data_IF_122861903331
#
_entry.id   IF_122861903331
#
_cell.length_a   1.000
_cell.length_b   1.000
_cell.length_c   1.000
_cell.angle_alpha   90.00
_cell.angle_beta   90.00
_cell.angle_gamma   90.00
#
_symmetry.space_group_name_H-M   'P 1'
#
loop_
_entity.id
_entity.type
_entity.pdbx_description
1 polymer ?
#
# COMPACT_ATOMS: atom_id res chain seq x y z
N UNK A 1 -7.49 25.94 -39.02
CA UNK A 1 -8.88 26.44 -38.76
C UNK A 1 -8.89 25.56 -36.84
N UNK A 2 -8.57 26.14 -36.20
CA UNK A 2 -8.19 25.89 -34.69
C UNK A 2 -9.63 25.96 -34.02
N UNK A 3 -10.07 24.69 -33.48
CA UNK A 3 -11.22 24.55 -32.84
C UNK A 3 -11.30 25.19 -31.25
N UNK A 4 -11.73 25.73 -30.74
CA UNK A 4 -11.36 26.34 -29.36
C UNK A 4 -12.37 25.83 -28.35
N UNK A 5 -12.54 24.60 -28.10
CA UNK A 5 -13.17 24.31 -26.76
C UNK A 5 -12.47 23.26 -25.81
N UNK A 6 -11.99 23.96 -25.14
CA UNK A 6 -11.86 24.19 -23.46
C UNK A 6 -12.37 22.40 -23.28
N UNK A 7 -12.34 21.00 -22.70
CA UNK A 7 -13.11 20.39 -21.91
C UNK A 7 -12.83 18.90 -22.65
N UNK A 8 -12.37 18.76 -23.53
CA UNK A 8 -12.96 17.44 -24.42
C UNK A 8 -11.55 16.30 -24.44
N UNK A 9 -10.40 16.23 -23.66
CA UNK A 9 -9.11 15.25 -23.62
C UNK A 9 -8.91 14.88 -22.05
N UNK A 10 -9.96 14.32 -21.38
CA UNK A 10 -9.75 13.50 -20.13
C UNK A 10 -9.28 12.48 -20.55
N UNK A 11 -8.05 11.98 -21.11
CA UNK A 11 -6.81 10.78 -20.74
C UNK A 11 -7.24 10.24 -19.24
N UNK A 12 -7.07 8.97 -19.51
CA UNK A 12 -7.29 8.86 -17.66
C UNK A 12 -5.67 9.06 -17.12
N UNK A 13 -5.58 9.79 -16.05
CA UNK A 13 -4.31 10.40 -15.82
C UNK A 13 -3.96 8.98 -14.87
N UNK A 14 -2.63 8.73 -15.06
CA UNK A 14 -1.32 7.40 -14.31
C UNK A 14 -0.77 7.76 -13.60
N UNK A 15 -0.73 8.05 -12.45
CA UNK A 15 0.36 8.05 -11.26
C UNK A 15 0.61 7.02 -10.22
N UNK A 16 1.58 7.08 -9.69
CA UNK A 16 2.25 6.54 -9.01
C UNK A 16 2.22 6.92 -7.42
N UNK A 17 1.21 5.74 -6.93
CA UNK A 17 1.43 6.44 -5.57
C UNK A 17 2.02 5.33 -4.31
N UNK A 18 3.44 5.56 -3.53
CA UNK A 18 4.03 5.23 -2.73
C UNK A 18 3.26 4.95 -1.63
N UNK A 19 3.38 3.73 -0.85
CA UNK A 19 2.48 3.31 0.29
C UNK A 19 3.48 3.08 1.35
N UNK A 20 4.95 3.27 1.62
CA UNK A 20 5.65 3.45 2.43
C UNK A 20 5.49 3.21 3.93
N UNK A 21 4.87 4.35 4.02
CA UNK A 21 4.27 5.01 5.55
C UNK A 21 3.18 4.60 6.11
N UNK A 22 2.23 3.74 4.81
CA UNK A 22 1.10 3.33 5.55
C UNK A 22 1.23 1.42 6.19
N UNK A 23 2.44 0.74 5.39
CA UNK A 23 2.72 -0.55 5.73
C UNK A 23 4.66 -0.64 5.77
N UNK A 24 4.81 0.01 5.99
CA UNK A 24 6.39 0.03 6.12
C UNK A 24 7.11 -0.93 5.24
N UNK A 25 6.22 -1.15 3.91
CA UNK A 25 7.20 -2.06 3.07
C UNK A 25 6.75 -0.91 1.79
N UNK A 26 7.90 -0.86 1.09
CA UNK A 26 7.96 0.00 -0.70
C UNK A 26 7.09 -0.87 -1.36
N UNK A 27 5.80 -0.63 -0.78
CA UNK A 27 4.42 -0.84 -1.72
C UNK A 27 4.36 0.25 -2.64
N UNK A 28 4.31 -0.16 -4.08
CA UNK A 28 3.76 1.32 -5.14
C UNK A 28 3.12 0.70 -5.78
N UNK A 29 1.48 1.61 -5.81
CA UNK A 29 0.53 0.99 -6.77
C UNK A 29 0.38 2.04 -7.62
N UNK A 30 0.19 2.06 -9.33
CA UNK A 30 -0.41 2.94 -10.25
C UNK A 30 -1.78 3.24 -9.92
N UNK A 31 -2.30 4.27 -9.50
CA UNK A 31 -3.33 4.76 -9.53
C UNK A 31 -3.78 5.71 -10.82
N UNK A 32 -4.91 4.81 -11.76
CA UNK A 32 -5.07 5.60 -12.68
C UNK A 32 -6.90 5.95 -12.46
N UNK A 33 -6.94 7.21 -12.63
CA UNK A 33 -7.93 8.65 -12.31
C UNK A 33 -9.00 8.11 -13.55
N UNK A 34 -10.33 7.72 -13.67
CA UNK A 34 -11.61 7.89 -14.16
C UNK A 34 -11.85 8.87 -14.54
N UNK A 35 -12.12 9.38 -15.40
CA UNK A 35 -13.35 10.55 -15.58
C UNK A 35 -14.75 9.73 -15.13
N UNK A 36 -15.64 10.54 -14.50
CA UNK A 36 -16.58 9.90 -13.72
C UNK A 36 -17.64 9.06 -14.75
N UNK A 37 -18.12 8.25 -13.97
CA UNK A 37 -18.93 7.43 -15.24
C UNK A 37 -20.24 7.96 -14.72
N UNK A 38 -20.81 9.08 -15.29
CA UNK A 38 -21.94 9.17 -15.80
C UNK A 38 -22.67 8.44 -16.53
N UNK A 39 -24.31 7.66 -15.60
CA UNK A 39 -24.86 6.93 -16.83
C UNK A 39 -25.69 7.86 -18.26
N UNK A 40 -25.55 9.08 -18.07
CA UNK A 40 -26.44 9.50 -19.08
C UNK A 40 -25.36 10.55 -19.65
N UNK A 41 -24.43 10.29 -20.07
CA UNK A 41 -23.65 10.51 -21.23
C UNK A 41 -24.26 11.58 -22.75
N UNK A 42 -24.24 12.89 -22.36
CA UNK A 42 -24.93 13.55 -23.30
C UNK A 42 -24.42 13.59 -24.70
N UNK A 43 -23.09 13.75 -24.41
CA UNK A 43 -22.36 14.14 -25.76
C UNK A 43 -21.47 12.74 -26.59
N UNK A 44 -21.20 12.87 -27.34
CA UNK A 44 -20.28 11.72 -28.24
C UNK A 44 -19.09 11.65 -27.17
N UNK A 45 -18.52 12.48 -26.54
CA UNK A 45 -17.08 12.61 -26.11
C UNK A 45 -17.50 12.15 -24.68
N UNK A 46 -18.30 12.23 -24.34
CA UNK A 46 -18.66 11.80 -23.18
C UNK A 46 -19.05 10.08 -23.24
N UNK A 47 -19.59 9.87 -24.39
CA UNK A 47 -19.67 8.37 -24.50
C UNK A 47 -18.28 7.97 -24.88
N UNK A 48 -17.35 8.24 -25.62
CA UNK A 48 -16.32 8.07 -25.75
C UNK A 48 -15.41 7.96 -24.68
N UNK A 49 -15.47 8.84 -23.52
CA UNK A 49 -14.49 8.77 -22.21
C UNK A 49 -15.17 7.64 -21.16
N UNK A 50 -16.49 7.16 -21.35
CA UNK A 50 -16.65 6.27 -20.67
C UNK A 50 -16.43 4.74 -20.94
N UNK A 51 -16.61 4.62 -22.46
CA UNK A 51 -16.08 3.37 -22.95
C UNK A 51 -14.49 3.24 -22.60
N UNK A 52 -13.90 4.33 -22.45
CA UNK A 52 -12.34 4.51 -22.75
C UNK A 52 -12.19 4.09 -20.68
N UNK A 53 -13.15 4.81 -19.68
CA UNK A 53 -12.80 4.39 -18.53
C UNK A 53 -13.26 2.80 -18.04
N UNK A 54 -14.48 2.06 -18.57
CA UNK A 54 -14.95 0.85 -18.51
C UNK A 54 -13.99 -0.06 -18.78
N UNK A 55 -13.03 0.34 -20.31
CA UNK A 55 -12.04 -0.54 -20.41
C UNK A 55 -10.61 -0.51 -19.95
N UNK A 56 -9.91 0.90 -18.93
CA UNK A 56 -9.78 0.67 -17.95
C UNK A 56 -10.09 -0.01 -16.64
N UNK A 57 -10.95 -0.20 -16.33
CA UNK A 57 -12.21 -0.62 -15.44
C UNK A 57 -11.80 -2.50 -15.57
N UNK A 58 -12.03 -2.94 -16.82
CA UNK A 58 -11.74 -4.06 -17.28
C UNK A 58 -10.50 -4.87 -16.74
N UNK A 59 -9.45 -3.57 -17.10
CA UNK A 59 -7.81 -4.19 -16.82
C UNK A 59 -7.17 -3.57 -15.50
N UNK A 60 -8.11 -3.20 -14.80
CA UNK A 60 -8.00 -2.81 -13.20
C UNK A 60 -7.11 -3.67 -12.85
N UNK A 61 -6.41 -4.60 -11.92
CA UNK A 61 -5.57 -4.91 -10.61
C UNK A 61 -6.67 -5.39 -9.62
N UNK A 62 -6.89 -4.08 -9.20
CA UNK A 62 -8.37 -3.40 -8.25
C UNK A 62 -8.71 -2.39 -8.42
N UNK A 63 -9.75 -2.05 -7.76
CA UNK A 63 -10.57 -1.12 -7.93
C UNK A 63 -11.10 -0.35 -6.87
N UNK A 64 -10.79 1.18 -6.88
CA UNK A 64 -11.52 1.92 -5.10
C UNK A 64 -12.67 2.74 -5.71
N UNK A 65 -13.63 2.05 -4.76
CA UNK A 65 -14.81 3.00 -5.13
C UNK A 65 -15.39 3.49 -4.35
N UNK A 66 -15.17 5.09 -4.61
CA UNK A 66 -15.07 6.41 -4.09
C UNK A 66 -16.88 6.89 -4.51
N UNK A 67 -17.63 6.88 -3.17
CA UNK A 67 -19.11 7.50 -3.13
C UNK A 67 -19.17 8.23 -2.14
N UNK A 68 -19.46 9.67 -2.04
CA UNK A 68 -19.95 10.22 -1.17
C UNK A 68 -21.34 10.09 -0.46
N UNK A 69 -22.26 9.26 -1.03
CA UNK A 69 -23.39 8.69 -0.55
C UNK A 69 -23.40 7.24 0.10
N UNK A 70 -22.36 6.50 -0.65
CA UNK A 70 -22.49 5.23 0.17
C UNK A 70 -22.93 4.09 -0.56
N UNK A 71 -23.62 4.43 -1.47
CA UNK A 71 -24.46 3.62 -2.37
C UNK A 71 -23.64 2.96 -3.47
N UNK A 72 -22.03 3.15 -3.74
CA UNK A 72 -21.54 2.63 -4.55
C UNK A 72 -21.77 2.11 -5.93
N UNK A 73 -22.61 2.52 -6.46
CA UNK A 73 -24.11 2.16 -7.88
C UNK A 73 -22.56 2.04 -8.99
N UNK A 74 -21.68 2.37 -9.16
CA UNK A 74 -20.36 2.12 -9.61
C UNK A 74 -20.21 0.86 -9.97
N UNK A 75 -20.34 -0.25 -8.84
CA UNK A 75 -19.83 -1.84 -8.84
C UNK A 75 -20.97 -2.48 -9.80
N UNK A 76 -21.78 -1.63 -10.05
CA UNK A 76 -22.94 -2.47 -10.77
C UNK A 76 -22.28 -2.64 -12.56
N UNK A 77 -21.31 -1.63 -12.75
CA UNK A 77 -21.23 -1.35 -14.33
C UNK A 77 -20.35 -2.14 -14.75
N UNK A 78 -20.18 -3.28 -13.68
CA UNK A 78 -19.46 -4.89 -14.83
C UNK A 78 -18.43 -4.63 -14.29
N UNK A 79 -17.62 -4.60 -13.17
CA UNK A 79 -16.46 -5.04 -12.81
C UNK A 79 -16.61 -6.54 -12.41
N UNK A 80 -15.67 -7.12 -13.11
CA UNK A 80 -15.75 -8.65 -12.69
C UNK A 80 -15.63 -9.45 -11.72
N UNK A 81 -16.22 -10.08 -11.34
CA UNK A 81 -16.57 -10.74 -9.93
C UNK A 81 -15.45 -10.98 -9.14
N UNK A 82 -14.06 -11.25 -9.88
CA UNK A 82 -12.78 -11.99 -9.43
C UNK A 82 -11.64 -10.51 -8.68
N UNK A 83 -12.41 -9.27 -9.17
CA UNK A 83 -11.54 -8.20 -8.88
C UNK A 83 -11.68 -7.61 -7.73
N UNK A 84 -10.43 -7.49 -7.05
CA UNK A 84 -10.89 -7.04 -5.16
C UNK A 84 -11.25 -5.56 -5.29
N UNK A 85 -12.29 -4.87 -4.62
CA UNK A 85 -12.92 -3.78 -4.39
C UNK A 85 -12.78 -3.35 -2.91
N UNK A 86 -12.34 -1.84 -2.76
CA UNK A 86 -12.39 -1.14 -1.84
C UNK A 86 -13.53 -0.24 -1.99
N UNK A 87 -14.34 -0.06 -0.87
CA UNK A 87 -16.00 0.62 -1.10
C UNK A 87 -15.12 1.89 -0.22
N UNK A 88 -15.02 3.28 -0.80
CA UNK A 88 -14.56 4.18 0.11
C UNK A 88 -15.91 5.34 0.13
N UNK A 89 -16.20 5.96 1.15
CA UNK A 89 -16.90 7.03 1.58
C UNK A 89 -16.51 7.78 1.63
N UNK A 90 -16.38 8.80 0.74
CA UNK A 90 -15.56 10.06 0.81
C UNK A 90 -16.70 11.34 1.62
N UNK A 91 -16.11 12.35 1.64
CA UNK A 91 -16.79 13.65 2.47
C UNK A 91 -17.17 13.44 4.01
N UNK A 92 -16.61 12.36 4.36
CA UNK A 92 -17.13 11.99 6.32
C UNK A 92 -17.45 12.94 7.15
N UNK A 93 -17.13 13.93 6.99
CA UNK A 93 -17.74 15.70 7.58
C UNK A 93 -19.14 15.92 6.90
N UNK A 94 -19.51 15.24 6.06
CA UNK A 94 -20.93 15.17 6.01
C UNK A 94 -21.95 13.94 6.57
N UNK A 95 -23.01 14.10 7.09
CA UNK A 95 -24.07 13.10 7.65
C UNK A 95 -24.09 11.99 6.54
N UNK A 96 -24.26 10.47 7.17
CA UNK A 96 -24.71 9.67 6.38
C UNK A 96 -26.09 9.63 5.75
N UNK A 97 -26.41 9.23 4.27
CA UNK A 97 -27.69 9.10 3.91
C UNK A 97 -28.58 7.68 4.27
N UNK A 98 -30.16 7.79 4.86
CA UNK A 98 -30.51 6.70 4.48
C UNK A 98 -29.95 6.20 3.14
N UNK A 99 -30.09 4.66 3.91
CA UNK A 99 -29.81 2.90 2.82
C UNK A 99 -28.52 3.78 2.02
N UNK A 100 -27.61 3.72 2.32
CA UNK A 100 -26.00 3.71 2.39
C UNK A 100 -25.62 2.35 2.54
N UNK A 101 -24.74 1.62 2.12
CA UNK A 101 -24.28 0.61 1.98
C UNK A 101 -23.15 0.56 3.29
N UNK A 102 -22.83 -0.50 3.83
CA UNK A 102 -21.30 -0.15 4.80
C UNK A 102 -20.50 -0.34 4.12
N UNK A 103 -19.53 0.34 4.22
CA UNK A 103 -18.34 1.34 3.36
C UNK A 103 -17.08 0.33 4.13
N UNK A 104 -16.04 0.03 3.48
CA UNK A 104 -14.82 -0.61 3.99
C UNK A 104 -13.67 0.89 4.62
N UNK A 105 -14.08 2.05 4.11
CA UNK A 105 -13.16 3.48 4.68
C UNK A 105 -14.20 4.36 4.41
N UNK A 106 -14.30 5.53 5.41
CA UNK A 106 -14.60 6.46 5.21
C UNK A 106 -13.30 7.51 5.27
N UNK A 107 -13.46 8.60 4.71
CA UNK A 107 -12.29 9.55 4.56
C UNK A 107 -12.70 11.39 4.44
N UNK A 108 -12.25 12.05 4.73
CA UNK A 108 -12.23 13.24 4.41
C UNK A 108 -11.34 13.95 3.80
N UNK A 109 -10.96 14.62 2.83
CA UNK A 109 -9.96 15.10 2.27
C UNK A 109 -10.25 16.38 2.47
N UNK A 110 -10.80 16.87 3.29
CA UNK A 110 -10.89 18.71 3.23
C UNK A 110 -9.59 18.37 4.38
N UNK A 111 -9.51 17.75 5.64
CA UNK A 111 -8.60 17.50 6.60
C UNK A 111 -7.27 16.39 6.67
N UNK A 112 -7.87 15.39 5.27
CA UNK A 112 -7.06 14.18 5.23
C UNK A 112 -7.36 13.04 6.76
N UNK A 113 -8.50 13.08 7.00
CA UNK A 113 -9.17 12.59 7.97
C UNK A 113 -8.92 10.87 7.33
N UNK A 114 -8.69 9.61 8.12
CA UNK A 114 -8.66 8.66 8.04
C UNK A 114 -7.92 8.40 6.49
N UNK A 115 -6.86 9.16 5.90
CA UNK A 115 -6.52 8.79 4.93
C UNK A 115 -5.01 7.45 5.24
N UNK A 116 -4.52 7.31 6.56
CA UNK A 116 -4.05 6.36 6.98
C UNK A 116 -4.49 5.33 6.67
N UNK A 117 -5.82 5.55 7.07
CA UNK A 117 -6.22 3.64 6.84
C UNK A 117 -6.82 3.38 5.82
N UNK A 118 -7.03 4.22 4.78
CA UNK A 118 -7.13 4.31 3.08
C UNK A 118 -5.87 3.77 2.34
N UNK A 119 -4.69 4.62 2.84
CA UNK A 119 -3.44 3.81 2.31
C UNK A 119 -3.13 2.53 2.58
N UNK A 120 -4.07 2.04 4.26
CA UNK A 120 -3.75 0.44 4.35
C UNK A 120 -4.42 -0.43 3.85
N UNK A 121 -5.65 -0.22 3.11
CA UNK A 121 -7.03 -0.48 2.56
C UNK A 121 -6.14 -1.01 1.13
N UNK A 122 -5.68 0.29 0.60
CA UNK A 122 -5.45 0.09 -0.70
C UNK A 122 -4.21 -0.81 -0.82
N UNK A 123 -2.69 -0.83 0.23
CA UNK A 123 -1.78 -2.08 0.25
C UNK A 123 -2.64 -3.34 0.76
N UNK A 124 -3.61 -3.03 1.22
CA UNK A 124 -3.97 -4.90 1.12
C UNK A 124 -4.96 -5.55 0.54
N UNK A 125 -5.62 -4.46 -0.60
CA UNK A 125 -6.38 -5.41 -1.79
C UNK A 125 -5.15 -5.26 -2.94
N UNK A 126 -4.31 -4.17 -2.95
CA UNK A 126 -2.78 -4.56 -3.72
C UNK A 126 -2.09 -5.65 -3.75
N UNK A 127 -2.09 -6.15 -2.66
CA UNK A 127 -1.63 -7.58 -1.77
C UNK A 127 -2.56 -8.73 -2.65
N UNK A 128 -3.63 -8.66 -2.12
CA UNK A 128 -4.59 -9.89 -2.80
C UNK A 128 -4.87 -9.98 -4.34
N UNK A 129 -4.42 -9.05 -5.39
CA UNK A 129 -4.79 -9.01 -6.83
C UNK A 129 -3.96 -10.12 -7.61
N UNK A 130 -4.79 -10.75 -8.00
CA UNK A 130 -4.33 -11.94 -8.62
C UNK A 130 -2.92 -11.79 -9.76
N UNK A 131 -2.31 -10.25 -9.99
CA UNK A 131 -1.48 -10.00 -11.43
C UNK A 131 -0.39 -9.72 -10.55
N UNK A 132 -0.45 -9.83 -9.58
CA UNK A 132 1.00 -9.41 -8.59
C UNK A 132 1.84 -10.28 -8.70
N UNK A 133 2.87 -10.92 -9.58
CA UNK A 133 3.91 -11.88 -9.05
C UNK A 133 5.07 -10.80 -7.79
N UNK A 134 4.90 -9.90 -8.46
CA UNK A 134 5.42 -9.39 -7.21
C UNK A 134 5.08 -8.65 -5.43
N UNK A 135 3.74 -9.45 -5.69
CA UNK A 135 3.05 -8.82 -4.26
C UNK A 135 3.37 -10.29 -3.31
N UNK A 136 3.79 -11.43 -4.25
CA UNK A 136 4.07 -12.83 -2.87
C UNK A 136 5.61 -12.63 -2.95
N UNK A 137 6.19 -11.94 -3.44
CA UNK A 137 7.76 -12.24 -3.24
C UNK A 137 7.91 -10.88 -2.01
N UNK A 138 7.20 -9.80 -2.18
CA UNK A 138 6.99 -8.57 -1.20
C UNK A 138 6.83 -9.10 -0.47
N UNK A 139 5.23 -10.00 0.21
CA UNK A 139 4.82 -10.31 1.37
C UNK A 139 5.22 -10.93 2.12
N UNK A 140 6.30 -12.08 1.64
CA UNK A 140 7.41 -13.01 2.02
C UNK A 140 8.53 -11.98 2.86
N UNK A 141 8.66 -11.29 1.65
CA UNK A 141 10.24 -10.31 2.34
C UNK A 141 9.30 -9.40 3.73
N UNK A 142 8.53 -8.36 2.96
CA UNK A 142 8.33 -7.71 4.26
C UNK A 142 8.12 -8.65 5.63
N UNK A 143 7.20 -9.83 5.88
CA UNK A 143 7.14 -10.31 6.74
C UNK A 143 8.64 -11.03 7.30
N UNK A 144 9.96 -11.24 6.62
CA UNK A 144 10.81 -11.72 7.22
C UNK A 144 11.65 -10.26 7.93
N UNK A 145 11.56 -9.16 7.22
CA UNK A 145 12.23 -7.93 7.80
C UNK A 145 11.44 -7.42 9.06
N UNK A 146 9.84 -7.31 8.95
CA UNK A 146 8.93 -7.68 10.56
C UNK A 146 9.61 -8.15 11.61
N UNK A 147 9.37 -9.70 11.05
CA UNK A 147 10.32 -10.56 12.23
C UNK A 147 11.41 -10.37 12.83
N UNK A 148 12.39 -9.62 11.63
CA UNK A 148 14.04 -9.40 12.42
C UNK A 148 14.17 -8.09 13.09
N UNK A 149 13.10 -7.21 12.68
CA UNK A 149 13.03 -5.78 13.37
C UNK A 149 12.49 -6.17 15.26
N UNK A 150 11.48 -6.88 14.90
CA UNK A 150 10.75 -7.74 15.91
C UNK A 150 11.80 -8.37 17.22
N UNK A 151 12.56 -9.62 16.43
CA UNK A 151 13.24 -10.05 17.34
C UNK A 151 14.86 -8.98 18.20
N UNK A 152 15.02 -7.92 16.79
CA UNK A 152 16.41 -7.14 17.46
C UNK A 152 15.21 -6.08 18.68
N UNK A 153 13.92 -5.76 18.53
CA UNK A 153 13.45 -4.79 19.38
C UNK A 153 13.71 -5.70 20.90
N UNK A 154 13.14 -6.88 20.78
CA UNK A 154 13.63 -7.60 22.33
C UNK A 154 14.45 -7.68 22.82
N UNK A 155 16.01 -7.60 21.65
CA UNK A 155 17.08 -7.53 22.11
C UNK A 155 17.28 -6.65 22.87
N UNK A 156 17.07 -5.24 21.91
CA UNK A 156 17.45 -4.28 22.79
C UNK A 156 16.77 -3.67 24.00
N UNK A 157 15.68 -4.09 24.08
CA UNK A 157 14.91 -4.21 25.61
C UNK A 157 15.04 -4.75 26.47
N UNK A 158 16.04 -5.60 26.01
CA UNK A 158 16.56 -6.77 27.20
C UNK A 158 18.13 -5.85 28.12
N UNK A 159 18.55 -4.83 27.01
CA UNK A 159 19.78 -3.91 27.27
C UNK A 159 19.57 -3.14 28.20
N UNK A 160 19.97 -2.84 29.18
CA UNK A 160 19.96 -1.66 30.33
C UNK A 160 21.57 -0.83 30.45
N UNK A 161 21.32 0.24 29.58
CA UNK A 161 22.41 0.90 29.58
C UNK A 161 23.16 1.33 30.86
N UNK A 162 22.54 1.22 31.76
CA UNK A 162 23.33 1.51 33.48
C UNK A 162 24.39 -0.04 33.70
N UNK A 163 23.61 -0.97 32.99
CA UNK A 163 24.50 -2.64 33.53
C UNK A 163 25.67 -2.47 33.39
N UNK A 164 26.64 -2.78 33.93
CA UNK A 164 28.26 -3.16 33.84
C UNK A 164 28.58 -4.19 32.85
N UNK A 165 27.40 -5.13 33.07
CA UNK A 165 27.67 -6.67 32.11
C UNK A 165 26.10 -6.93 31.49
N UNK A 166 26.37 -7.39 30.03
CA UNK A 166 25.40 -7.96 30.12
C UNK A 166 24.14 -9.23 30.99
N UNK A 167 23.46 -9.36 31.15
CA UNK A 167 22.67 -10.36 32.68
C UNK A 167 22.42 -11.53 31.38
N UNK A 168 22.12 -11.54 30.39
CA UNK A 168 21.97 -12.86 29.70
C UNK A 168 22.64 -12.58 28.42
N UNK A 169 24.22 -12.49 27.66
CA UNK A 169 24.67 -12.52 26.93
C UNK A 169 24.39 -13.56 25.50
N UNK A 170 24.37 -14.94 25.59
CA UNK A 170 24.02 -16.17 25.41
C UNK A 170 22.39 -15.80 24.82
N UNK A 171 21.36 -15.44 25.70
CA UNK A 171 20.05 -15.22 25.28
C UNK A 171 20.16 -14.04 24.04
N UNK A 172 20.72 -12.84 24.71
CA UNK A 172 20.70 -11.75 23.39
C UNK A 172 21.67 -12.22 22.03
N UNK A 173 22.16 -12.92 22.20
CA UNK A 173 23.23 -13.49 21.05
C UNK A 173 22.07 -14.23 20.29
N UNK A 174 21.27 -15.36 20.47
CA UNK A 174 20.06 -15.85 20.60
C UNK A 174 19.36 -15.04 19.44
N UNK A 175 18.61 -13.88 20.22
CA UNK A 175 17.69 -13.28 19.44
C UNK A 175 18.43 -12.81 18.29
N UNK A 176 19.48 -11.95 18.55
CA UNK A 176 20.05 -11.72 17.16
C UNK A 176 20.68 -12.63 16.33
N UNK A 177 20.68 -13.77 16.26
CA UNK A 177 21.10 -15.14 15.18
C UNK A 177 19.61 -15.10 14.92
N UNK A 178 18.35 -15.33 15.77
CA UNK A 178 16.98 -15.19 14.71
C UNK A 178 16.76 -13.83 14.19
N UNK A 179 17.15 -12.81 14.13
CA UNK A 179 16.65 -11.91 13.45
C UNK A 179 17.62 -12.17 12.32
N UNK A 180 18.77 -12.35 11.86
CA UNK A 180 19.70 -13.22 11.26
C UNK A 180 19.27 -13.89 10.26
N UNK A 181 18.53 -14.80 10.37
CA UNK A 181 18.40 -15.81 9.85
C UNK A 181 16.91 -15.09 8.94
N UNK A 182 15.96 -14.82 9.70
CA UNK A 182 14.87 -14.37 9.01
C UNK A 182 15.46 -13.13 7.88
N UNK A 183 16.44 -12.48 7.97
CA UNK A 183 17.19 -11.72 6.46
C UNK A 183 17.78 -12.57 5.68
N UNK A 184 18.54 -13.75 6.12
CA UNK A 184 19.44 -14.61 5.22
C UNK A 184 18.04 -14.67 4.08
N UNK A 185 16.84 -14.65 4.37
CA UNK A 185 15.42 -15.29 3.57
C UNK A 185 15.55 -14.43 2.76
N UNK A 186 15.96 -13.15 2.84
CA UNK A 186 15.89 -12.62 1.78
C UNK A 186 17.60 -12.31 0.78
N UNK A 187 18.52 -11.67 2.03
CA UNK A 187 19.79 -11.59 1.45
C UNK A 187 20.73 -12.73 0.62
N UNK A 188 19.79 -13.80 0.85
CA UNK A 188 21.18 -15.00 0.88
C UNK A 188 21.83 -15.83 2.31
N UNK A 189 22.75 -16.53 2.10
CA UNK A 189 23.45 -16.63 3.57
C UNK A 189 24.73 -15.65 3.92
N UNK A 190 24.37 -15.52 5.01
CA UNK A 190 25.23 -14.48 5.77
C UNK A 190 25.61 -14.83 6.75
N UNK A 191 27.37 -14.73 6.56
CA UNK A 191 28.27 -15.91 7.49
C UNK A 191 28.47 -14.91 8.45
N UNK A 192 29.05 -15.60 9.59
CA UNK A 192 29.41 -14.39 10.70
C UNK A 192 30.35 -13.70 10.40
N UNK A 193 31.60 -14.22 9.44
CA UNK A 193 32.92 -13.24 9.20
C UNK A 193 32.28 -12.23 8.20
N UNK A 194 31.32 -12.07 7.69
CA UNK A 194 30.49 -11.22 6.88
C UNK A 194 29.91 -10.15 7.87
N UNK A 195 29.32 -10.62 8.82
CA UNK A 195 28.50 -9.33 9.98
C UNK A 195 29.75 -9.03 10.77
N UNK A 196 30.62 -9.86 11.26
CA UNK A 196 32.08 -9.14 12.19
C UNK A 196 33.14 -8.18 11.23
N UNK A 197 32.95 -8.64 9.83
CA UNK A 197 33.97 -7.51 8.85
C UNK A 197 33.42 -6.70 8.70
N UNK A 198 31.66 -6.27 8.54
CA UNK A 198 31.18 -4.95 8.38
C UNK A 198 30.60 -4.17 9.64
N UNK A 199 30.80 -4.83 10.87
CA UNK A 199 30.61 -3.99 12.20
C UNK A 199 32.02 -3.62 12.29
N UNK A 200 32.98 -4.02 12.22
CA UNK A 200 34.80 -3.83 12.18
C UNK A 200 35.12 -2.81 11.56
N UNK A 201 34.66 -2.88 9.73
CA UNK A 201 34.56 -1.83 8.86
C UNK A 201 34.48 -0.28 9.18
N UNK A 202 33.49 -0.17 9.84
CA UNK A 202 33.05 1.46 10.54
C UNK A 202 33.60 1.80 11.48
N UNK A 203 34.58 0.97 12.26
CA UNK A 203 35.59 1.47 13.31
C UNK A 203 36.73 1.93 12.60
N UNK A 204 36.92 3.27 12.24
CA UNK A 204 38.16 3.46 12.10
C UNK A 204 39.27 2.76 12.98
N UNK A 205 39.96 2.16 12.43
CA UNK A 205 41.24 1.29 12.50
C UNK A 205 42.27 2.75 12.69
N UNK A 206 42.40 3.22 13.39
CA UNK A 206 43.01 4.15 14.25
C UNK A 206 44.44 3.48 14.72
N UNK A 207 45.51 3.52 13.83
CA UNK A 207 46.42 3.83 14.49
C UNK A 207 46.61 4.74 15.72
#
# INVERSE_FOLDING_TARGET
MVADESGTTRDVLIEVLRLDDAVGAGVAVRLADLPGLDADAPTAAARAAQAAAVETLRLADAVIACDPSGRFDILDLGIGDDVPVLRVRTKADQPRRDGADAPDVEVCALDGWHFDVLKRGIADIALRAPGGSCAVAFARHSRQIAGAAEAIGQVVGEIHPEDAALDSPELLADGLRHALDALEQILGRVTPDDVIGRVFATFCVGK
#
